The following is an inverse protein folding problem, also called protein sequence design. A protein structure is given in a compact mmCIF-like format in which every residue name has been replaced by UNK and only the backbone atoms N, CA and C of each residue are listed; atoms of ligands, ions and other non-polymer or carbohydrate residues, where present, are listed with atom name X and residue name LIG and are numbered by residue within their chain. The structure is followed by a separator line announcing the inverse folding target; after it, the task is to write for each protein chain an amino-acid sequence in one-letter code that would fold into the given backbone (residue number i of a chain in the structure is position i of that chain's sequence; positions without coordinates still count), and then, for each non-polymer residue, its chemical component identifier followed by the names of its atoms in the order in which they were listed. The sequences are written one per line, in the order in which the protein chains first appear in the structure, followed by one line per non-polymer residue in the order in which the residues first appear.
data_IF_032280001668
#
_entry.id   IF_032280001668
#
_cell.length_a   1.000
_cell.length_b   1.000
_cell.length_c   1.000
_cell.angle_alpha   90.00
_cell.angle_beta   90.00
_cell.angle_gamma   90.00
#
_symmetry.space_group_name_H-M   'P 1'
#
loop_
_entity.id
_entity.type
_entity.pdbx_description
1 polymer ?
#
# COMPACT_ATOMS: atom_id res chain seq x y z
N UNK A 1 -6.97 14.60 -34.82
CA UNK A 1 -7.15 12.97 -33.70
C UNK A 1 -6.57 14.14 -32.59
N UNK A 2 -7.48 14.38 -31.49
CA UNK A 2 -7.29 15.14 -30.40
C UNK A 2 -5.83 14.44 -29.33
N UNK A 3 -4.81 15.40 -29.20
CA UNK A 3 -3.64 14.90 -28.78
C UNK A 3 -4.39 14.30 -27.35
N UNK A 4 -4.29 12.77 -26.92
CA UNK A 4 -4.50 12.94 -25.90
C UNK A 4 -3.43 12.68 -24.64
N UNK A 5 -3.37 13.50 -23.84
CA UNK A 5 -2.39 13.45 -22.56
C UNK A 5 -2.84 12.43 -21.66
N UNK A 6 -1.74 11.75 -21.15
CA UNK A 6 -1.41 10.56 -20.41
C UNK A 6 -0.83 10.88 -18.92
N UNK A 7 -1.27 9.96 -17.90
CA UNK A 7 -0.72 9.69 -16.86
C UNK A 7 -0.56 7.93 -16.35
N UNK A 8 0.60 7.86 -15.48
CA UNK A 8 1.12 6.72 -15.54
C UNK A 8 1.16 6.16 -14.10
N UNK A 9 0.92 5.17 -14.18
CA UNK A 9 1.25 4.25 -12.61
C UNK A 9 1.57 3.01 -12.74
N UNK A 10 2.73 2.60 -11.67
CA UNK A 10 2.83 1.20 -11.89
C UNK A 10 2.47 0.56 -10.76
N UNK A 11 1.81 -0.93 -10.84
CA UNK A 11 0.99 -1.57 -9.76
C UNK A 11 1.95 -2.82 -10.11
N UNK A 12 1.92 -3.62 -8.77
CA UNK A 12 2.49 -5.16 -8.71
C UNK A 12 1.02 -5.87 -8.96
N UNK A 13 1.00 -6.93 -9.04
CA UNK A 13 0.43 -8.37 -9.13
C UNK A 13 1.03 -9.94 -9.12
N UNK A 14 0.61 -10.60 -9.07
CA UNK A 14 1.36 -11.45 -9.70
C UNK A 14 0.43 -12.65 -11.27
N UNK A 15 1.39 -13.60 -12.12
CA UNK A 15 0.69 -13.98 -13.21
C UNK A 15 0.29 -15.11 -12.66
N UNK A 16 0.22 -16.18 -13.25
CA UNK A 16 -1.06 -17.10 -13.80
C UNK A 16 0.08 -18.37 -12.91
N UNK A 17 1.52 -18.52 -12.90
CA UNK A 17 2.33 -18.71 -11.68
C UNK A 17 2.82 -18.33 -10.66
N UNK A 18 2.14 -17.45 -9.96
CA UNK A 18 2.21 -16.93 -8.63
C UNK A 18 3.48 -15.97 -8.81
N UNK A 19 4.17 -15.99 -9.70
CA UNK A 19 5.39 -15.08 -9.68
C UNK A 19 5.25 -13.41 -9.53
N UNK A 20 5.71 -12.51 -8.99
CA UNK A 20 5.35 -11.38 -9.02
C UNK A 20 5.98 -10.79 -10.47
N UNK A 21 4.66 -9.54 -10.56
CA UNK A 21 5.05 -9.08 -12.07
C UNK A 21 5.03 -7.34 -11.58
N UNK A 22 5.45 -6.73 -12.43
CA UNK A 22 5.17 -5.10 -12.34
C UNK A 22 4.54 -5.17 -13.60
N UNK A 23 3.52 -4.18 -13.72
CA UNK A 23 2.68 -3.50 -14.64
C UNK A 23 2.24 -1.94 -14.92
N UNK A 24 2.53 -1.32 -16.21
CA UNK A 24 2.21 -0.39 -16.21
C UNK A 24 0.86 0.17 -16.46
N UNK A 25 0.06 0.79 -15.40
CA UNK A 25 -1.36 1.49 -15.57
C UNK A 25 -1.13 2.89 -16.64
N UNK A 26 -1.80 3.04 -17.41
CA UNK A 26 -1.65 4.60 -18.18
C UNK A 26 -3.30 4.84 -18.11
N UNK A 27 -3.77 6.12 -17.85
CA UNK A 27 -4.68 6.78 -18.14
C UNK A 27 -5.05 8.14 -18.58
N UNK A 28 -5.81 8.31 -19.40
CA UNK A 28 -5.96 9.94 -20.18
C UNK A 28 -6.43 10.95 -19.10
N UNK A 29 -5.59 11.85 -19.51
CA UNK A 29 -6.14 13.62 -18.47
C UNK A 29 -6.84 14.19 -18.98
N UNK A 30 -7.74 14.23 -18.07
CA UNK A 30 -9.33 14.94 -18.88
C UNK A 30 -9.02 16.44 -18.72
N UNK A 31 -8.61 16.96 -17.76
CA UNK A 31 -8.31 18.54 -17.34
C UNK A 31 -6.95 18.51 -15.79
N UNK A 32 -6.57 19.89 -16.08
CA UNK A 32 -5.11 19.86 -15.18
C UNK A 32 -5.32 21.72 -14.73
N UNK A 33 -4.91 21.58 -13.56
CA UNK A 33 -4.85 22.83 -12.83
C UNK A 33 -3.09 23.02 -12.54
N UNK A 34 -2.67 24.01 -11.74
CA UNK A 34 -1.30 24.01 -11.26
C UNK A 34 -0.77 22.71 -10.47
N UNK A 35 -1.59 22.50 -9.66
CA UNK A 35 -1.39 21.17 -8.52
C UNK A 35 -1.90 20.37 -8.46
N UNK A 36 -2.95 19.49 -9.82
CA UNK A 36 -3.57 18.93 -9.48
C UNK A 36 -4.21 18.29 -10.98
N UNK A 37 -4.14 17.21 -11.56
CA UNK A 37 -4.99 16.34 -12.65
C UNK A 37 -6.57 15.51 -12.20
N UNK A 38 -6.91 15.66 -13.24
CA UNK A 38 -8.17 14.50 -13.41
C UNK A 38 -7.75 13.34 -14.59
N UNK A 39 -8.24 12.31 -14.35
CA UNK A 39 -7.95 11.10 -15.34
C UNK A 39 -9.30 10.37 -15.08
N UNK A 40 -8.71 9.42 -16.31
CA UNK A 40 -9.96 7.94 -16.27
C UNK A 40 -9.51 7.20 -17.60
N UNK A 41 -9.91 5.65 -17.35
CA UNK A 41 -9.24 4.81 -18.16
C UNK A 41 -9.41 5.71 -19.73
N UNK A 42 -8.59 5.00 -20.48
CA UNK A 42 -8.52 5.09 -22.01
C UNK A 42 -9.61 5.14 -22.97
N UNK A 43 -10.38 5.27 -23.62
CA UNK A 43 -11.38 5.13 -24.53
C UNK A 43 -10.57 5.29 -26.28
N UNK A 44 -9.69 4.19 -26.74
CA UNK A 44 -9.34 4.45 -27.66
C UNK A 44 -9.81 5.33 -28.85
N UNK A 45 -11.24 4.52 -28.94
CA UNK A 45 -11.87 5.19 -30.11
C UNK A 45 -12.69 6.47 -29.91
N UNK A 46 -12.74 6.99 -28.93
CA UNK A 46 -13.21 8.47 -28.77
C UNK A 46 -11.87 9.43 -28.81
N UNK A 47 -12.26 10.61 -28.72
CA UNK A 47 -11.66 12.42 -28.84
C UNK A 47 -11.86 12.28 -26.90
N UNK A 48 -10.63 13.12 -26.87
CA UNK A 48 -10.21 13.79 -25.49
C UNK A 48 -12.10 14.30 -24.80
N UNK A 49 -12.56 15.27 -26.20
CA UNK A 49 -13.72 16.30 -25.97
C UNK A 49 -15.07 15.10 -25.41
N UNK A 50 -14.91 14.21 -26.57
CA UNK A 50 -16.17 12.96 -26.66
C UNK A 50 -16.04 11.90 -25.35
N UNK A 51 -14.50 12.02 -24.76
CA UNK A 51 -14.29 11.40 -23.20
C UNK A 51 -14.62 12.33 -22.06
N UNK A 52 -14.54 13.16 -22.22
CA UNK A 52 -15.06 14.73 -21.01
C UNK A 52 -16.79 14.57 -21.05
N UNK A 53 -17.09 14.58 -22.53
CA UNK A 53 -18.45 14.51 -22.41
C UNK A 53 -19.11 13.51 -21.66
N UNK A 54 -18.63 12.37 -22.29
CA UNK A 54 -19.18 11.10 -21.70
C UNK A 54 -19.45 10.46 -20.56
N UNK A 55 -18.13 10.90 -19.60
CA UNK A 55 -17.61 11.09 -17.75
C UNK A 55 -18.37 12.08 -17.43
N UNK A 56 -18.78 12.98 -17.91
CA UNK A 56 -19.36 13.84 -17.39
C UNK A 56 -20.95 13.85 -17.32
N UNK A 57 -21.56 12.49 -17.45
CA UNK A 57 -22.74 11.90 -17.41
C UNK A 57 -23.38 11.56 -15.88
N UNK A 58 -24.37 11.93 -15.29
CA UNK A 58 -24.43 11.39 -14.17
C UNK A 58 -24.54 9.95 -13.53
N UNK A 59 -23.89 9.45 -12.43
CA UNK A 59 -23.29 8.15 -12.20
C UNK A 59 -22.42 7.76 -12.78
N UNK A 60 -21.65 7.71 -13.71
CA UNK A 60 -20.29 7.64 -14.07
C UNK A 60 -19.04 8.63 -13.30
N UNK A 61 -18.65 7.75 -12.41
CA UNK A 61 -17.87 7.79 -11.59
C UNK A 61 -16.36 7.28 -11.51
N UNK A 62 -16.11 6.90 -12.73
CA UNK A 62 -14.41 6.79 -13.56
C UNK A 62 -13.44 7.91 -13.14
N UNK A 63 -13.57 9.30 -13.21
CA UNK A 63 -12.83 10.27 -13.27
C UNK A 63 -12.32 9.88 -11.60
N UNK A 64 -11.24 10.64 -11.66
CA UNK A 64 -10.30 10.53 -10.44
C UNK A 64 -9.26 11.70 -10.34
N UNK A 65 -8.63 11.88 -8.93
CA UNK A 65 -7.99 13.28 -8.71
C UNK A 65 -6.95 13.08 -8.59
N UNK A 66 -5.39 13.14 -8.80
CA UNK A 66 -4.32 12.99 -8.52
C UNK A 66 -3.13 14.11 -8.64
N UNK A 67 -2.67 14.39 -7.62
CA UNK A 67 -1.74 15.33 -7.09
C UNK A 67 -0.43 15.60 -8.18
N UNK A 68 -0.04 16.92 -8.44
CA UNK A 68 0.99 17.06 -8.89
C UNK A 68 2.42 16.95 -8.21
N UNK A 69 3.58 16.44 -8.41
CA UNK A 69 4.57 16.13 -7.68
C UNK A 69 4.50 15.67 -6.76
N UNK A 70 3.54 15.04 -5.76
CA UNK A 70 3.35 13.97 -4.81
C UNK A 70 3.71 13.18 -4.79
N UNK A 71 4.94 12.40 -3.88
CA UNK A 71 5.50 11.25 -4.04
C UNK A 71 4.28 10.08 -3.56
N UNK A 72 3.16 10.21 -2.99
CA UNK A 72 2.36 9.70 -2.72
C UNK A 72 1.24 9.56 -3.70
N UNK A 73 1.37 10.49 -4.70
CA UNK A 73 0.44 10.48 -5.59
C UNK A 73 -0.05 9.11 -6.39
N UNK A 74 -1.16 9.22 -6.51
CA UNK A 74 -1.99 7.45 -7.23
C UNK A 74 -1.02 7.54 -8.80
N UNK A 75 -1.14 8.76 -9.65
CA UNK A 75 -0.99 8.92 -10.74
C UNK A 75 0.62 10.00 -11.51
N UNK A 76 1.35 10.15 -12.26
CA UNK A 76 2.60 10.71 -12.61
C UNK A 76 2.22 11.16 -13.97
N UNK A 77 2.89 12.24 -14.50
CA UNK A 77 3.23 12.75 -15.48
C UNK A 77 3.46 11.71 -16.35
N UNK A 78 4.88 11.44 -15.79
CA UNK A 78 5.83 10.98 -16.07
C UNK A 78 6.44 9.61 -16.08
N UNK A 79 6.96 8.33 -16.85
CA UNK A 79 6.90 7.14 -16.25
C UNK A 79 8.00 6.79 -15.39
N UNK A 80 9.07 7.81 -15.69
CA UNK A 80 10.28 7.98 -14.34
C UNK A 80 9.67 8.26 -13.31
N UNK A 81 8.56 8.87 -12.92
CA UNK A 81 7.99 9.94 -11.49
C UNK A 81 7.38 8.62 -11.59
N UNK A 82 6.61 8.01 -11.83
CA UNK A 82 5.70 6.71 -11.42
C UNK A 82 6.52 5.77 -11.20
N UNK A 83 7.66 5.62 -11.19
CA UNK A 83 8.09 3.91 -11.00
C UNK A 83 9.11 4.54 -9.86
N UNK A 84 9.56 5.99 -9.50
CA UNK A 84 10.10 6.49 -8.67
C UNK A 84 9.07 6.21 -7.07
N UNK A 85 7.31 7.04 -7.15
CA UNK A 85 6.75 6.49 -6.54
C UNK A 85 6.34 5.01 -6.51
N UNK A 86 6.43 4.24 -7.54
CA UNK A 86 6.27 2.90 -6.89
C UNK A 86 7.47 2.45 -6.31
N UNK A 87 8.58 2.65 -6.56
CA UNK A 87 9.55 2.34 -5.46
C UNK A 87 9.48 2.76 -3.85
N UNK A 88 9.15 3.88 -3.98
CA UNK A 88 8.71 4.56 -2.50
C UNK A 88 8.03 3.61 -2.00
N UNK A 89 6.67 3.54 -2.89
CA UNK A 89 5.40 2.71 -1.97
C UNK A 89 5.93 0.98 -1.32
N UNK A 90 6.65 0.91 -2.17
CA UNK A 90 7.32 -0.63 -2.32
C UNK A 90 8.30 -1.06 -0.67
N UNK A 91 9.39 0.26 -1.05
CA UNK A 91 9.97 0.05 0.37
C UNK A 91 9.28 0.54 1.61
N UNK A 92 8.22 1.59 1.84
CA UNK A 92 7.35 1.94 2.69
C UNK A 92 6.45 0.63 3.21
N UNK A 93 6.31 -0.67 2.13
CA UNK A 93 5.38 -1.71 2.13
C UNK A 93 6.63 -2.71 3.47
N UNK A 94 7.63 -2.69 2.64
CA UNK A 94 8.65 -3.45 3.15
C UNK A 94 9.13 -2.85 4.66
N UNK A 95 9.37 -1.56 5.10
CA UNK A 95 9.28 -1.31 6.59
C UNK A 95 8.05 -1.70 7.18
N UNK A 96 6.53 -1.46 7.16
CA UNK A 96 5.78 -1.72 7.43
C UNK A 96 5.49 -3.50 7.90
N UNK A 97 5.85 -4.33 6.85
CA UNK A 97 5.93 -5.56 6.81
C UNK A 97 6.90 -5.99 7.97
N UNK A 98 8.51 -5.30 8.32
CA UNK A 98 9.18 -5.61 9.05
C UNK A 98 8.78 -5.24 10.32
N UNK A 99 8.06 -4.01 10.78
CA UNK A 99 7.25 -3.42 12.03
C UNK A 99 6.57 -4.26 12.69
N UNK A 100 5.34 -5.00 11.40
CA UNK A 100 4.73 -5.84 12.33
C UNK A 100 5.15 -7.46 12.31
N UNK A 101 5.80 -7.71 11.53
CA UNK A 101 6.63 -8.90 11.81
C UNK A 101 6.86 -9.14 13.21
N UNK A 102 8.23 -7.93 13.52
CA UNK A 102 8.99 -7.37 14.95
C UNK A 102 7.80 -7.65 15.79
N UNK A 103 6.43 -6.51 15.60
CA UNK A 103 5.41 -6.59 16.75
C UNK A 103 5.09 -7.86 17.56
N UNK A 104 4.58 -8.72 16.07
CA UNK A 104 3.94 -9.82 16.42
C UNK A 104 4.66 -10.70 17.04
N UNK A 105 6.43 -11.14 17.09
CA UNK A 105 7.12 -11.94 17.61
C UNK A 105 7.41 -11.64 18.75
N UNK A 106 7.68 -10.04 19.27
CA UNK A 106 7.06 -9.37 20.80
C UNK A 106 6.13 -10.13 21.35
N UNK A 107 5.11 -9.66 20.86
CA UNK A 107 4.13 -10.28 21.48
C UNK A 107 3.52 -11.69 21.60
N UNK A 108 3.96 -12.61 20.83
CA UNK A 108 4.21 -13.55 20.87
C UNK A 108 5.06 -14.16 21.88
N UNK A 109 6.06 -13.81 22.38
CA UNK A 109 7.00 -14.08 22.80
C UNK A 109 7.14 -13.73 24.28
N UNK A 110 6.06 -12.41 24.24
CA UNK A 110 5.75 -12.20 25.58
C UNK A 110 4.78 -12.93 26.14
N UNK A 111 3.60 -13.23 25.07
CA UNK A 111 2.75 -14.31 26.16
C UNK A 111 3.59 -15.26 26.20
N UNK A 112 4.19 -16.31 26.14
CA UNK A 112 4.82 -17.67 26.59
C UNK A 112 5.71 -17.10 28.06
N UNK A 113 6.10 -16.29 27.69
CA UNK A 113 7.31 -15.50 29.23
C UNK A 113 6.65 -15.35 30.08
N UNK A 114 5.31 -14.93 30.22
CA UNK A 114 3.61 -14.59 31.13
C UNK A 114 3.45 -15.58 31.21
N UNK A 115 3.94 -17.19 30.91
CA UNK A 115 3.51 -18.19 31.43
C UNK A 115 1.57 -18.54 31.02
N UNK A 116 1.25 -18.06 29.81
CA UNK A 116 -0.15 -18.37 29.92
C UNK A 116 -0.58 -19.12 28.49
N UNK A 117 0.82 -19.14 28.32
CA UNK A 117 0.80 -20.95 27.16
C UNK A 117 1.81 -21.65 27.17
N UNK A 118 1.94 -23.06 27.07
CA UNK A 118 2.71 -24.22 26.84
C UNK A 118 3.33 -24.03 25.78
N UNK A 119 4.85 -23.27 25.94
CA UNK A 119 5.27 -23.55 25.10
C UNK A 119 6.31 -24.90 24.95
N UNK A 120 6.39 -25.48 23.40
CA UNK A 120 6.78 -26.54 23.18
C UNK A 120 8.42 -26.06 23.41
N UNK A 121 9.14 -27.56 23.38
CA UNK A 121 10.48 -27.80 24.09
C UNK A 121 11.70 -27.09 22.76
N UNK A 122 11.00 -26.47 21.54
CA UNK A 122 11.64 -25.83 20.69
C UNK A 122 11.26 -24.47 20.60
N UNK A 123 10.64 -23.84 21.38
CA UNK A 123 9.87 -22.37 21.32
C UNK A 123 9.02 -21.82 20.59
N UNK A 124 8.42 -22.76 19.94
CA UNK A 124 7.95 -22.31 18.86
C UNK A 124 6.51 -22.67 19.10
N UNK A 125 5.40 -21.55 18.80
CA UNK A 125 3.89 -20.99 19.38
C UNK A 125 3.22 -22.29 18.06
N UNK A 126 2.48 -22.89 18.35
CA UNK A 126 1.23 -23.23 16.90
C UNK A 126 0.10 -22.74 17.80
N UNK A 127 -0.98 -22.93 16.55
CA UNK A 127 -2.20 -22.84 16.94
C UNK A 127 -2.88 -24.34 18.02
N UNK A 128 -2.27 -25.06 17.98
CA UNK A 128 -2.00 -26.00 19.13
C UNK A 128 -1.76 -26.03 20.07
N UNK A 129 -0.94 -24.97 20.30
CA UNK A 129 -0.70 -25.11 22.09
C UNK A 129 -1.68 -24.80 23.18
N UNK A 130 -1.59 -25.52 24.47
CA UNK A 130 -2.16 -25.64 25.60
C UNK A 130 -2.09 -23.95 26.07
N UNK A 131 -3.45 -23.66 26.23
CA UNK A 131 -3.74 -22.46 26.87
C UNK A 131 -3.76 -22.71 28.33
N UNK A 132 -2.59 -22.24 29.17
CA UNK A 132 -2.21 -22.38 30.67
C UNK A 132 -3.46 -21.44 31.39
N UNK A 133 -3.73 -20.10 30.85
CA UNK A 133 -4.29 -19.19 31.48
C UNK A 133 -4.17 -18.01 30.94
N UNK A 134 -4.87 -17.26 30.92
CA UNK A 134 -5.37 -15.93 29.92
C UNK A 134 -5.68 -14.22 31.07
N UNK A 135 -4.97 -13.57 30.41
CA UNK A 135 -4.55 -12.13 31.24
C UNK A 135 -6.01 -11.94 31.72
N UNK A 136 -6.38 -11.04 32.32
CA UNK A 136 -7.25 -10.69 33.08
C UNK A 136 -7.59 -8.76 32.72
N UNK A 137 -6.68 -8.10 31.78
CA UNK A 137 -6.77 -7.24 31.19
C UNK A 137 -5.78 -6.80 30.58
N UNK A 138 -5.35 -5.84 29.71
CA UNK A 138 -3.93 -5.34 28.71
C UNK A 138 -3.08 -5.91 29.54
N UNK A 139 -2.70 -6.45 28.64
CA UNK A 139 -0.95 -6.96 29.34
C UNK A 139 0.25 -6.51 28.44
N UNK A 140 1.25 -5.85 28.86
CA UNK A 140 1.69 -5.53 28.12
C UNK A 140 3.53 -6.75 27.80
N UNK A 141 3.07 -7.25 26.27
CA UNK A 141 4.09 -8.33 26.21
C UNK A 141 5.60 -7.56 25.93
N UNK A 142 6.14 -7.01 25.39
CA UNK A 142 7.79 -6.57 25.62
C UNK A 142 7.77 -4.65 26.38
N UNK A 143 8.31 -4.86 27.44
CA UNK A 143 8.70 -3.06 28.44
C UNK A 143 9.80 -2.69 27.32
N UNK A 144 10.37 -3.01 25.91
CA UNK A 144 11.08 -2.10 25.25
C UNK A 144 10.42 -2.26 23.46
N UNK A 145 10.57 -1.36 23.10
CA UNK A 145 10.22 -1.43 21.82
C UNK A 145 11.52 -2.37 21.18
N UNK A 146 10.88 -2.75 20.01
CA UNK A 146 11.86 -3.81 19.25
C UNK A 146 12.67 -2.73 18.22
N UNK A 147 13.93 -3.57 17.56
CA UNK A 147 14.83 -2.59 17.17
C UNK A 147 14.55 -1.66 15.80
N UNK A 148 13.32 -3.12 14.58
CA UNK A 148 12.62 -1.83 13.65
C UNK A 148 11.35 -1.18 14.40
N UNK A 149 10.85 -1.34 15.45
CA UNK A 149 10.15 -0.22 16.01
C UNK A 149 10.63 1.28 16.81
N UNK A 150 11.91 0.98 17.21
CA UNK A 150 12.98 2.19 18.00
C UNK A 150 13.26 3.36 16.82
N UNK A 151 13.58 2.59 15.77
CA UNK A 151 14.28 3.58 14.83
C UNK A 151 13.11 3.89 13.92
N UNK A 152 11.37 3.51 13.68
CA UNK A 152 10.44 3.83 12.71
C UNK A 152 9.99 4.90 12.91
N UNK A 153 9.50 5.56 12.20
CA UNK A 153 9.15 6.91 12.15
C UNK A 153 7.71 7.36 12.39
N UNK A 154 7.68 7.02 13.22
CA UNK A 154 5.74 7.17 13.87
C UNK A 154 4.74 7.99 12.77
N UNK A 155 5.12 9.35 12.46
CA UNK A 155 4.15 10.01 11.83
C UNK A 155 5.10 11.55 11.52
N UNK A 156 5.89 11.84 11.79
CA UNK A 156 6.59 13.32 11.70
C UNK A 156 7.20 13.12 10.24
N UNK A 157 5.90 14.13 9.58
CA UNK A 157 6.81 14.42 7.68
C UNK A 157 6.58 15.56 7.96
#
# INVERSE_FOLDING_TARGET
MSDKEYCYRYVDSNDSKGRPIVMLWQMVILRETEKTFWYCPDYPNMSLEQIIKYQGRPGNRQVKRSLKNAARSRYHYTKEEALKAFIYRKQYQLERIRLTSETVSLCLKGIGEAGFVEISKDGEFNSFSNILSVPEKDFRAAEEAGEVASTYRWGEY
#
